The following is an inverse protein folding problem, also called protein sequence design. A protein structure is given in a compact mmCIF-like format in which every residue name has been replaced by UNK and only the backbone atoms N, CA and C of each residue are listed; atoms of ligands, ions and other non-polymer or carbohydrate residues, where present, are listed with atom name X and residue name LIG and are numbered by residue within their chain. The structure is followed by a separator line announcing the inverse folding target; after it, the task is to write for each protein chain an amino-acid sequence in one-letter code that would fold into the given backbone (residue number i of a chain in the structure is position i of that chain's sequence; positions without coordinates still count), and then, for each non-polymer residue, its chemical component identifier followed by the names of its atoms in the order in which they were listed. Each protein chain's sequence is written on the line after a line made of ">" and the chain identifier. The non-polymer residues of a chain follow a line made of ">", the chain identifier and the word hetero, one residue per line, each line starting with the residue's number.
data_IF_347311959220
#
_entry.id   IF_347311959220
#
_cell.length_a   1.000
_cell.length_b   1.000
_cell.length_c   1.000
_cell.angle_alpha   90.00
_cell.angle_beta   90.00
_cell.angle_gamma   90.00
#
_symmetry.space_group_name_H-M   'P 1'
#
loop_
_entity.id
_entity.type
_entity.pdbx_description
1 polymer ?
#
# COMPACT_ATOMS: atom_id res chain seq x y z
N UNK A 1 -15.91 83.45 18.95
CA UNK A 1 -15.03 83.23 18.30
C UNK A 1 -15.25 81.27 17.84
N UNK A 2 -15.81 80.69 17.25
CA UNK A 2 -16.36 79.94 16.67
C UNK A 2 -15.00 78.89 15.89
N UNK A 3 -14.58 78.09 17.43
CA UNK A 3 -13.35 77.42 16.19
C UNK A 3 -14.08 76.04 15.45
N UNK A 4 -13.30 76.15 14.07
CA UNK A 4 -13.73 74.83 13.52
C UNK A 4 -13.08 73.60 13.93
N UNK A 5 -13.88 72.54 14.19
CA UNK A 5 -13.05 71.23 14.65
C UNK A 5 -13.49 70.52 13.41
N UNK A 6 -12.12 70.03 12.98
CA UNK A 6 -11.68 68.96 11.95
C UNK A 6 -12.22 67.59 11.97
N UNK A 7 -13.25 67.21 11.75
CA UNK A 7 -13.81 66.00 11.68
C UNK A 7 -13.27 64.71 10.82
N UNK A 8 -12.40 64.82 10.74
CA UNK A 8 -11.27 63.89 9.83
C UNK A 8 -10.84 62.52 10.23
N UNK A 9 -10.87 61.89 11.60
CA UNK A 9 -10.36 61.21 12.38
C UNK A 9 -11.28 59.47 12.34
N UNK A 10 -12.35 59.27 11.27
CA UNK A 10 -12.93 58.06 11.15
C UNK A 10 -12.67 56.86 10.60
N UNK A 11 -12.12 57.56 9.22
CA UNK A 11 -12.01 57.00 7.72
C UNK A 11 -10.86 55.23 8.31
N UNK A 12 -9.60 55.95 9.30
CA UNK A 12 -8.42 54.93 9.38
C UNK A 12 -9.10 53.91 9.91
N UNK A 13 -10.16 53.83 11.09
CA UNK A 13 -10.63 52.91 11.53
C UNK A 13 -11.30 51.86 11.10
N UNK A 14 -12.07 52.16 10.40
CA UNK A 14 -12.47 51.64 8.99
C UNK A 14 -11.44 50.78 8.09
N UNK A 15 -10.60 51.57 8.09
CA UNK A 15 -9.76 51.13 6.70
C UNK A 15 -8.97 49.48 7.72
N UNK A 16 -8.35 50.18 9.04
CA UNK A 16 -7.86 49.07 9.71
C UNK A 16 -8.45 48.03 10.04
N UNK A 17 -9.75 48.04 10.25
CA UNK A 17 -10.88 46.44 10.62
C UNK A 17 -10.92 45.99 8.85
N UNK A 18 -11.20 46.85 7.65
CA UNK A 18 -10.85 46.20 6.26
C UNK A 18 -10.02 45.48 6.05
N UNK A 19 -8.82 45.78 6.15
CA UNK A 19 -7.52 45.19 5.96
C UNK A 19 -7.27 44.11 7.10
N UNK A 20 -7.72 44.35 8.31
CA UNK A 20 -7.61 43.28 9.13
C UNK A 20 -8.21 41.92 9.00
N UNK A 21 -9.76 41.81 8.67
CA UNK A 21 -10.37 41.17 7.91
C UNK A 21 -10.28 40.20 6.95
N UNK A 22 -9.58 40.87 5.85
CA UNK A 22 -8.38 40.32 4.73
C UNK A 22 -7.63 39.29 4.94
N UNK A 23 -6.69 40.01 6.23
CA UNK A 23 -5.56 39.55 6.48
C UNK A 23 -6.31 38.18 7.13
N UNK A 24 -7.02 37.98 7.94
CA UNK A 24 -7.80 36.68 8.70
C UNK A 24 -7.83 36.20 8.01
N UNK A 25 -8.96 36.86 6.58
CA UNK A 25 -9.59 35.24 5.85
C UNK A 25 -8.48 34.73 4.90
N UNK A 26 -7.32 35.55 4.63
CA UNK A 26 -6.19 34.36 3.86
C UNK A 26 -5.79 33.71 4.82
N UNK A 27 -5.42 34.24 6.30
CA UNK A 27 -4.83 33.55 7.36
C UNK A 27 -6.07 31.75 7.44
N UNK A 28 -7.17 32.35 7.65
CA UNK A 28 -8.11 30.98 7.68
C UNK A 28 -7.94 29.89 6.65
N UNK A 29 -7.64 30.55 5.44
CA UNK A 29 -7.69 29.84 3.80
C UNK A 29 -6.95 28.96 4.06
N UNK A 30 -5.51 29.55 3.95
CA UNK A 30 -4.03 29.01 4.28
C UNK A 30 -4.05 28.00 4.85
N UNK A 31 -4.36 28.30 6.51
CA UNK A 31 -4.69 26.84 7.76
C UNK A 31 -5.25 25.66 7.11
N UNK A 32 -6.33 26.18 6.60
CA UNK A 32 -6.92 24.76 5.99
C UNK A 32 -6.94 23.91 5.13
N UNK A 33 -5.81 25.05 3.87
CA UNK A 33 -4.73 24.44 3.15
C UNK A 33 -3.87 23.13 3.21
N UNK A 34 -2.90 23.66 4.30
CA UNK A 34 -1.83 22.96 5.54
C UNK A 34 -2.71 21.76 6.09
N UNK A 35 -3.65 21.99 6.96
CA UNK A 35 -4.31 20.96 7.51
C UNK A 35 -4.55 19.54 6.45
N UNK A 36 -5.04 19.58 5.17
CA UNK A 36 -5.45 19.14 4.30
C UNK A 36 -4.17 18.47 3.91
N UNK A 37 -3.45 19.17 3.79
CA UNK A 37 -1.39 18.96 2.80
C UNK A 37 -1.08 17.41 3.91
N UNK A 38 -1.31 18.13 5.13
CA UNK A 38 -0.60 17.08 6.44
C UNK A 38 -1.09 15.46 6.67
N UNK A 39 -2.54 15.65 6.42
CA UNK A 39 -3.39 14.54 5.86
C UNK A 39 -2.83 13.70 4.85
N UNK A 40 -3.10 14.43 3.91
CA UNK A 40 -2.44 13.75 2.48
C UNK A 40 -1.26 13.38 2.77
N UNK A 41 -0.11 14.05 3.31
CA UNK A 41 1.16 13.82 3.56
C UNK A 41 1.65 12.54 4.61
N UNK A 42 0.28 12.38 5.42
CA UNK A 42 0.43 10.89 6.00
C UNK A 42 -0.22 10.41 5.29
N UNK A 43 -1.12 9.93 5.01
CA UNK A 43 -1.51 8.93 3.99
C UNK A 43 -0.71 8.73 2.74
N UNK A 44 0.06 9.28 2.50
CA UNK A 44 0.83 9.21 1.40
C UNK A 44 2.34 8.11 1.89
N UNK A 45 2.80 9.10 3.14
CA UNK A 45 3.63 7.83 4.32
C UNK A 45 3.57 6.73 4.39
N UNK A 46 2.64 6.63 4.19
CA UNK A 46 1.61 4.75 4.83
C UNK A 46 1.35 4.36 3.20
N UNK A 47 1.37 4.80 2.33
CA UNK A 47 0.93 4.39 1.31
C UNK A 47 2.55 4.05 0.82
N UNK A 48 3.65 4.65 0.60
CA UNK A 48 4.86 4.23 0.34
C UNK A 48 5.27 2.96 1.52
N UNK A 49 5.00 2.77 2.91
CA UNK A 49 5.27 1.45 3.42
C UNK A 49 4.28 0.04 2.79
N UNK A 50 2.91 0.41 2.66
CA UNK A 50 2.23 -0.46 2.03
C UNK A 50 3.02 -0.91 0.22
N UNK A 51 2.88 0.36 0.12
CA UNK A 51 3.87 -0.31 -1.81
C UNK A 51 4.85 -1.28 -1.85
N UNK A 52 6.00 -0.53 -0.86
CA UNK A 52 7.30 -1.13 -0.87
C UNK A 52 7.45 -2.52 -0.32
N UNK A 53 6.08 -3.19 0.91
CA UNK A 53 5.51 -4.20 1.34
C UNK A 53 5.12 -4.92 -0.31
N UNK A 54 4.31 -4.50 -0.63
CA UNK A 54 3.81 -5.29 -1.98
C UNK A 54 5.15 -5.73 -2.76
N UNK A 55 5.78 -4.69 -3.52
CA UNK A 55 7.18 -4.91 -4.25
C UNK A 55 8.03 -6.00 -3.69
N UNK A 56 8.30 -5.88 -2.40
CA UNK A 56 9.28 -6.82 -1.88
C UNK A 56 8.71 -8.37 -1.88
N UNK A 57 7.05 -8.35 -1.25
CA UNK A 57 6.83 -9.79 -1.80
C UNK A 57 6.36 -10.66 -3.32
N UNK A 58 6.35 -9.55 -4.53
CA UNK A 58 6.38 -9.83 -5.52
C UNK A 58 7.56 -10.46 -5.96
N UNK A 59 8.23 -9.66 -5.28
CA UNK A 59 9.90 -10.23 -5.98
C UNK A 59 10.40 -11.30 -5.38
N UNK A 60 10.31 -11.61 -3.98
CA UNK A 60 10.44 -12.92 -3.43
C UNK A 60 9.75 -14.27 -3.93
N UNK A 61 8.33 -14.02 -4.30
CA UNK A 61 7.28 -14.89 -5.26
C UNK A 61 8.47 -14.97 -6.92
N UNK A 62 8.55 -13.88 -6.84
CA UNK A 62 9.07 -14.12 -8.53
C UNK A 62 10.20 -15.19 -8.36
N UNK A 63 10.89 -14.64 -7.76
CA UNK A 63 12.66 -15.06 -7.45
C UNK A 63 12.62 -16.70 -7.05
N UNK A 64 11.33 -17.28 -6.13
CA UNK A 64 11.34 -18.52 -6.01
C UNK A 64 10.80 -19.37 -6.91
N UNK A 65 9.66 -18.43 -7.76
CA UNK A 65 9.44 -18.91 -9.19
C UNK A 65 10.33 -19.38 -10.21
N UNK A 66 10.94 -18.63 -9.96
CA UNK A 66 12.47 -18.95 -10.94
C UNK A 66 13.27 -19.83 -10.50
N UNK A 67 13.79 -19.84 -9.81
CA UNK A 67 15.18 -20.52 -8.86
C UNK A 67 14.87 -21.90 -8.35
N UNK A 68 13.51 -22.12 -7.90
CA UNK A 68 12.85 -22.99 -7.62
C UNK A 68 11.25 -23.26 -8.13
N UNK A 69 11.20 -23.62 -9.28
CA UNK A 69 9.72 -24.05 -9.77
C UNK A 69 8.75 -24.88 -8.75
N UNK A 70 9.35 -25.85 -8.04
CA UNK A 70 9.13 -27.05 -7.53
C UNK A 70 7.95 -26.77 -6.34
N UNK A 71 8.40 -25.17 -5.97
CA UNK A 71 7.60 -24.92 -4.46
C UNK A 71 6.04 -24.21 -5.23
N UNK A 72 5.99 -23.79 -5.94
CA UNK A 72 5.13 -22.93 -6.82
C UNK A 72 4.14 -24.02 -8.27
N UNK A 73 4.72 -25.40 -8.22
CA UNK A 73 4.34 -26.08 -9.60
C UNK A 73 3.04 -26.51 -9.93
N UNK A 74 2.93 -27.14 -11.18
CA UNK A 74 1.03 -27.23 -11.17
C UNK A 74 0.79 -28.63 -12.13
N UNK A 75 1.48 -29.58 -11.04
CA UNK A 75 1.95 -31.21 -12.40
C UNK A 75 1.44 -32.42 -11.30
N UNK A 76 1.53 -33.43 -11.85
CA UNK A 76 1.32 -35.03 -11.12
C UNK A 76 2.39 -34.34 -10.15
N UNK A 77 3.87 -34.67 -10.45
CA UNK A 77 4.92 -34.13 -9.90
C UNK A 77 4.83 -33.36 -8.59
N UNK A 78 3.78 -32.78 -8.35
CA UNK A 78 3.16 -31.35 -7.21
C UNK A 78 2.88 -32.64 -5.79
N UNK A 79 1.97 -33.46 -5.90
CA UNK A 79 1.45 -34.05 -5.11
C UNK A 79 2.01 -34.77 -4.01
N UNK A 80 3.86 -34.94 -4.39
CA UNK A 80 4.94 -35.68 -3.61
C UNK A 80 5.09 -34.25 -2.10
N UNK A 81 5.11 -33.24 -2.62
CA UNK A 81 5.94 -32.05 -1.95
C UNK A 81 5.07 -31.78 -0.29
N UNK A 82 5.86 -31.85 0.06
CA UNK A 82 5.24 -31.50 1.81
C UNK A 82 4.76 -30.11 1.81
N UNK A 83 3.34 -29.95 2.53
CA UNK A 83 2.64 -28.99 2.44
C UNK A 83 2.27 -28.57 4.12
N UNK A 84 2.96 -27.32 4.86
CA UNK A 84 3.89 -26.64 4.22
C UNK A 84 5.00 -26.60 3.62
N UNK A 85 5.39 -25.90 2.36
CA UNK A 85 6.43 -25.67 1.83
C UNK A 85 7.21 -24.38 2.37
N UNK A 86 8.47 -24.19 2.88
CA UNK A 86 9.14 -22.90 2.98
C UNK A 86 10.11 -22.44 2.11
N UNK A 87 9.53 -21.27 2.34
CA UNK A 87 10.81 -20.25 1.37
C UNK A 87 11.36 -19.40 2.16
N UNK A 88 12.87 -19.09 1.71
CA UNK A 88 13.34 -17.83 2.43
C UNK A 88 13.27 -16.53 1.74
N UNK A 89 12.83 -15.63 2.00
CA UNK A 89 13.17 -14.17 2.08
C UNK A 89 13.45 -13.04 3.34
N UNK A 90 13.51 -12.11 2.86
CA UNK A 90 14.29 -11.01 3.84
C UNK A 90 14.00 -11.58 4.96
N UNK A 91 12.89 -12.06 5.81
CA UNK A 91 12.89 -12.26 7.27
C UNK A 91 12.70 -13.06 7.57
N UNK A 92 13.28 -14.17 6.73
CA UNK A 92 13.72 -15.72 7.14
C UNK A 92 12.83 -16.42 6.43
N UNK A 93 12.35 -17.80 7.12
CA UNK A 93 11.84 -18.76 6.23
C UNK A 93 10.41 -18.70 6.58
N UNK A 94 9.77 -18.56 5.51
CA UNK A 94 8.00 -18.32 5.64
C UNK A 94 7.31 -19.93 4.82
N UNK A 95 6.52 -19.75 5.41
CA UNK A 95 5.31 -21.31 5.27
C UNK A 95 4.35 -20.38 4.20
N UNK A 96 4.38 -21.48 2.81
CA UNK A 96 3.80 -21.39 1.96
C UNK A 96 2.21 -22.08 1.64
N UNK A 97 1.55 -22.13 2.10
CA UNK A 97 0.18 -22.50 1.93
C UNK A 97 -0.13 -22.73 0.16
N UNK A 98 -0.25 -23.67 -0.18
CA UNK A 98 -0.38 -24.27 -2.00
C UNK A 98 -2.11 -25.63 -1.58
N UNK A 99 -2.75 -25.10 -2.44
CA UNK A 99 -3.78 -25.94 -3.24
C UNK A 99 -3.39 -26.32 -4.24
N UNK A 100 -3.36 -27.48 -5.17
CA UNK A 100 -2.73 -27.94 -6.01
C UNK A 100 -3.82 -28.91 -6.13
N UNK A 101 -3.84 -28.93 -7.92
CA UNK A 101 -4.59 -29.75 -8.54
C UNK A 101 -4.21 -29.83 -9.94
N UNK A 102 -3.95 -31.39 -10.88
CA UNK A 102 -3.65 -31.65 -11.84
C UNK A 102 -3.39 -30.46 -12.56
N UNK A 103 -3.47 -29.61 -13.19
CA UNK A 103 -3.75 -28.40 -14.17
C UNK A 103 -3.48 -27.16 -13.31
N UNK A 104 -4.09 -26.97 -12.12
CA UNK A 104 -3.76 -25.77 -11.62
C UNK A 104 -3.14 -25.49 -10.05
N UNK A 105 -2.48 -24.46 -9.58
CA UNK A 105 -2.11 -24.34 -7.94
C UNK A 105 -2.48 -22.41 -7.90
N UNK A 106 -2.92 -22.76 -6.47
CA UNK A 106 -2.53 -21.49 -5.93
C UNK A 106 -1.94 -21.80 -4.67
N UNK A 107 -0.73 -20.86 -4.79
CA UNK A 107 -0.31 -20.56 -3.46
C UNK A 107 -0.30 -19.51 -2.66
N UNK A 108 -0.52 -19.28 -1.23
CA UNK A 108 -0.86 -18.18 -0.85
C UNK A 108 0.65 -18.41 0.33
N UNK A 109 1.16 -17.04 1.10
CA UNK A 109 2.35 -16.77 1.76
C UNK A 109 1.60 -15.49 2.35
N UNK A 110 2.44 -14.88 3.66
CA UNK A 110 2.47 -13.97 4.36
C UNK A 110 3.64 -13.66 4.66
N UNK A 111 4.52 -12.18 3.86
CA UNK A 111 5.73 -11.76 4.19
C UNK A 111 5.37 -10.60 5.12
N UNK A 112 5.98 -10.89 6.41
CA UNK A 112 6.21 -9.88 7.40
C UNK A 112 7.47 -8.78 6.80
N UNK A 113 7.38 -7.62 6.98
CA UNK A 113 8.46 -6.90 7.11
C UNK A 113 8.56 -5.84 8.02
N UNK A 114 9.62 -4.76 8.68
CA UNK A 114 9.77 -4.34 9.54
C UNK A 114 8.43 -3.16 9.79
N UNK A 115 8.10 -2.89 11.24
CA UNK A 115 7.56 -1.99 11.70
C UNK A 115 6.11 -2.12 11.43
N UNK A 116 5.77 -3.29 11.55
CA UNK A 116 3.76 -4.06 11.64
C UNK A 116 3.70 -4.09 9.97
N UNK A 117 4.62 -3.59 9.21
CA UNK A 117 3.73 -3.77 7.60
C UNK A 117 4.18 -5.30 6.89
N UNK A 118 3.28 -5.80 6.26
CA UNK A 118 3.64 -6.83 5.59
C UNK A 118 3.00 -6.88 4.34
N UNK A 119 3.18 -8.26 3.47
CA UNK A 119 3.03 -8.32 2.09
C UNK A 119 1.59 -9.79 1.74
N UNK A 120 0.55 -9.92 1.70
CA UNK A 120 -0.01 -10.86 1.31
C UNK A 120 0.18 -11.31 0.20
N UNK A 121 0.44 -12.28 -0.53
CA UNK A 121 1.43 -13.04 -1.84
C UNK A 121 0.57 -14.26 -2.30
N UNK A 122 -0.35 -13.94 -3.40
CA UNK A 122 -1.27 -14.69 -3.79
C UNK A 122 -0.63 -14.88 -5.47
N UNK A 123 0.04 -16.51 -5.52
CA UNK A 123 -0.06 -17.13 -7.04
C UNK A 123 -0.26 -17.93 -7.38
N UNK A 124 -1.10 -17.67 -8.36
CA UNK A 124 -2.23 -18.95 -9.11
C UNK A 124 -1.31 -19.00 -10.40
N UNK A 125 -1.45 -20.31 -10.63
CA UNK A 125 -0.79 -20.84 -11.68
C UNK A 125 -1.88 -21.87 -12.37
N UNK A 126 -2.27 -21.60 -14.16
CA UNK A 126 -3.17 -22.34 -14.62
C UNK A 126 -2.55 -23.39 -15.52
N UNK A 127 -2.72 -24.16 -16.19
CA UNK A 127 -2.58 -24.99 -17.18
C UNK A 127 -3.90 -25.54 -17.41
N UNK A 128 -4.12 -24.37 -18.86
CA UNK A 128 -5.03 -23.81 -19.67
C UNK A 128 -5.53 -24.86 -20.89
N UNK A 129 -4.29 -25.86 -20.86
CA UNK A 129 -3.70 -26.48 -22.14
C UNK A 129 -4.07 -28.14 -22.17
N UNK A 130 -4.14 -28.63 -20.86
CA UNK A 130 -3.94 -30.00 -20.43
C UNK A 130 -2.56 -31.11 -21.19
N UNK A 131 -1.65 -30.21 -21.23
CA UNK A 131 -0.32 -30.13 -22.06
C UNK A 131 1.14 -30.25 -21.15
N UNK A 132 1.29 -30.17 -19.65
CA UNK A 132 1.90 -30.42 -18.74
C UNK A 132 3.20 -29.20 -18.88
N UNK A 133 2.25 -27.68 -19.77
CA UNK A 133 2.98 -26.34 -19.75
C UNK A 133 2.16 -25.21 -18.99
N UNK A 134 2.57 -25.05 -18.10
CA UNK A 134 2.41 -23.73 -17.26
C UNK A 134 2.21 -22.74 -18.27
N UNK A 135 0.83 -22.35 -18.47
CA UNK A 135 0.09 -21.53 -19.70
C UNK A 135 0.00 -19.84 -18.96
N UNK A 136 -0.06 -19.86 -17.74
CA UNK A 136 -0.04 -18.53 -17.56
C UNK A 136 0.12 -18.24 -15.96
N UNK A 137 1.13 -17.65 -15.28
CA UNK A 137 1.49 -17.48 -13.88
C UNK A 137 0.93 -15.97 -13.45
N UNK A 138 0.16 -16.02 -12.91
CA UNK A 138 -0.28 -14.42 -11.97
C UNK A 138 -0.24 -14.58 -10.23
N UNK A 139 1.23 -13.83 -10.23
CA UNK A 139 1.44 -12.99 -8.85
C UNK A 139 0.35 -11.96 -8.63
N UNK A 140 -0.34 -11.85 -7.41
CA UNK A 140 -0.85 -10.91 -6.66
C UNK A 140 0.07 -10.33 -5.46
N UNK A 141 0.47 -9.83 -5.25
CA UNK A 141 1.14 -8.87 -3.87
C UNK A 141 0.30 -7.99 -3.28
N UNK A 142 -0.38 -8.09 -1.98
CA UNK A 142 -0.95 -6.85 -1.54
C UNK A 142 0.00 -6.66 -0.44
N UNK A 143 0.34 -5.33 -0.09
CA UNK A 143 1.33 -4.55 0.83
C UNK A 143 0.77 -4.25 1.88
N UNK A 144 0.64 -3.98 3.13
CA UNK A 144 -0.06 -3.25 3.57
C UNK A 144 0.82 -2.19 4.67
N UNK A 145 0.63 -1.33 5.06
CA UNK A 145 1.11 -0.58 6.34
C UNK A 145 1.19 -1.16 8.32
N UNK A 146 0.17 -1.64 7.56
CA UNK A 146 0.08 -2.51 9.26
C UNK A 146 -0.56 -3.77 8.98
N UNK A 147 -0.17 -4.78 9.21
CA UNK A 147 -1.31 -6.55 9.24
C UNK A 147 -1.46 -6.86 10.54
N UNK A 148 -1.30 -5.86 11.44
CA UNK A 148 -2.16 -6.38 13.06
C UNK A 148 -3.68 -6.56 12.22
N UNK A 149 -4.62 -7.63 13.44
CA UNK A 149 -5.72 -8.52 13.40
C UNK A 149 -6.77 -7.03 13.68
N UNK A 150 -6.05 -6.14 14.49
CA UNK A 150 -6.83 -5.03 15.37
C UNK A 150 -7.22 -4.05 13.68
N UNK A 151 -8.55 -3.33 13.62
CA UNK A 151 -9.05 -2.90 12.84
C UNK A 151 -8.08 -0.95 13.25
N UNK A 152 -8.00 -1.03 11.98
CA UNK A 152 -6.53 0.93 11.91
C UNK A 152 -7.44 0.91 10.72
N UNK A 153 -8.28 2.52 11.25
CA UNK A 153 -8.15 3.37 10.28
C UNK A 153 -7.96 3.73 9.28
N UNK A 154 -6.25 3.63 9.71
CA UNK A 154 -5.32 4.18 8.70
C UNK A 154 -4.46 3.18 8.13
N UNK A 155 -5.54 1.88 8.05
CA UNK A 155 -4.30 0.74 7.24
C UNK A 155 -4.77 1.67 5.94
N UNK A 156 -3.85 1.07 4.95
CA UNK A 156 -3.57 1.69 3.77
C UNK A 156 -2.62 0.30 2.85
N UNK A 157 -3.64 -0.51 1.92
CA UNK A 157 -3.03 -1.25 0.77
C UNK A 157 -2.84 -1.11 0.13
N UNK A 158 -1.82 -1.59 -1.03
CA UNK A 158 -1.44 -1.04 -2.05
C UNK A 158 -0.98 -2.88 -2.61
N UNK A 159 -1.77 -3.09 -4.10
CA UNK A 159 -1.11 -4.32 -5.00
C UNK A 159 -0.48 -4.36 -6.06
N UNK A 160 0.14 -5.09 -6.52
CA UNK A 160 0.73 -5.41 -7.42
C UNK A 160 0.43 -6.42 -8.19
N UNK A 161 -0.08 -6.60 -9.24
CA UNK A 161 -0.06 -7.68 -9.85
C UNK A 161 0.76 -8.17 -11.45
N UNK A 162 1.25 -9.10 -11.17
CA UNK A 162 1.98 -9.66 -12.37
C UNK A 162 1.59 -10.53 -13.40
N UNK A 163 1.44 -11.02 -14.68
CA UNK A 163 1.36 -11.87 -15.51
C UNK A 163 2.61 -11.81 -16.55
N UNK A 164 2.78 -13.49 -16.64
CA UNK A 164 3.29 -13.49 -17.53
C UNK A 164 3.68 -15.68 -18.22
#
# INVERSE_FOLDING_TARGET
>A
MIGKTNKQKGFTLLFASLVGSLLLALGIATFNIVLRELDLSSSARESRKAFYAADSGWECAFFHDRKRPAVFATSTNSLGIPTPTFIQCRNGDISVASTRAAFSAVSTFRMPLDDDACADVKITKDDNDNKDKISKTFIESRGKNDCTTNPNPNRVERAIRVKY
#
